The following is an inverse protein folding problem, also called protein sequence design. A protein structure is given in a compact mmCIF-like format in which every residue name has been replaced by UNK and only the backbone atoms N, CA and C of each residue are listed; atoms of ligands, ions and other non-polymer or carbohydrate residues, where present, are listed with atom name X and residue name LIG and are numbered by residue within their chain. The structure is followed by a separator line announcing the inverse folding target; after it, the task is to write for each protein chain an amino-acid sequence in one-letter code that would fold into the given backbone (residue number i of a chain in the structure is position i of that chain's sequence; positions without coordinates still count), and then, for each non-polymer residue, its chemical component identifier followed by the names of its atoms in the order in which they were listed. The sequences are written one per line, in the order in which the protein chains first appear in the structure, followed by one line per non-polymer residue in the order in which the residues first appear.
data_IF_593333929740
#
_entry.id   IF_593333929740
#
_cell.length_a   1.000
_cell.length_b   1.000
_cell.length_c   1.000
_cell.angle_alpha   90.00
_cell.angle_beta   90.00
_cell.angle_gamma   90.00
#
_symmetry.space_group_name_H-M   'P 1'
#
loop_
_entity.id
_entity.type
_entity.pdbx_description
1 polymer ?
#
# COMPACT_ATOMS: atom_id res chain seq x y z
N UNK A 1 66.10 -30.34 -35.66
CA UNK A 1 65.74 -29.55 -34.70
C UNK A 1 64.33 -30.14 -33.90
N UNK A 2 63.91 -29.72 -32.88
CA UNK A 2 63.37 -30.59 -32.37
C UNK A 2 62.65 -28.98 -31.27
N UNK A 3 61.72 -29.23 -31.73
CA UNK A 3 60.52 -28.05 -31.17
C UNK A 3 59.70 -28.61 -30.31
N UNK A 4 60.18 -28.01 -28.80
CA UNK A 4 58.99 -28.76 -27.88
C UNK A 4 57.68 -27.66 -27.34
N UNK A 5 56.69 -28.12 -27.89
CA UNK A 5 55.75 -27.79 -27.22
C UNK A 5 55.38 -27.73 -26.28
N UNK A 6 55.19 -26.87 -25.03
CA UNK A 6 54.97 -26.79 -23.56
C UNK A 6 53.44 -26.43 -23.64
N UNK A 7 52.70 -27.71 -23.49
CA UNK A 7 50.92 -27.34 -22.56
C UNK A 7 50.75 -27.08 -21.15
N UNK A 8 51.24 -25.96 -21.35
CA UNK A 8 50.18 -25.04 -20.04
C UNK A 8 48.72 -25.62 -20.09
N UNK A 9 48.70 -26.35 -18.59
CA UNK A 9 47.27 -26.67 -18.40
C UNK A 9 47.14 -25.68 -17.54
N UNK A 10 45.70 -24.83 -17.65
CA UNK A 10 44.80 -23.71 -17.09
C UNK A 10 44.37 -24.26 -16.07
N UNK A 11 44.79 -24.57 -14.62
CA UNK A 11 43.60 -24.96 -13.79
C UNK A 11 42.44 -24.00 -13.57
N UNK A 12 41.45 -24.07 -13.90
CA UNK A 12 39.85 -23.57 -14.03
C UNK A 12 40.05 -23.90 -12.09
N UNK A 13 40.29 -22.90 -11.20
CA UNK A 13 39.51 -23.13 -10.29
C UNK A 13 38.47 -22.84 -9.99
N UNK A 14 37.15 -23.43 -10.20
CA UNK A 14 35.51 -23.21 -10.29
C UNK A 14 35.55 -22.18 -8.49
N UNK A 15 35.87 -21.19 -8.10
CA UNK A 15 35.56 -20.28 -6.99
C UNK A 15 33.89 -20.52 -7.40
N UNK A 16 33.10 -21.29 -6.93
CA UNK A 16 31.92 -21.18 -6.68
C UNK A 16 31.46 -19.89 -5.81
N UNK A 17 31.43 -18.69 -6.06
CA UNK A 17 31.01 -17.78 -5.31
C UNK A 17 29.50 -18.10 -5.08
N UNK A 18 29.32 -18.63 -3.72
CA UNK A 18 28.31 -18.53 -2.53
C UNK A 18 27.18 -17.38 -2.40
N UNK A 19 26.76 -16.93 -3.93
CA UNK A 19 26.11 -16.09 -3.75
C UNK A 19 24.36 -16.20 -2.46
N UNK A 20 25.04 -16.34 -1.26
CA UNK A 20 24.29 -16.16 -0.67
C UNK A 20 23.74 -14.51 -0.68
N UNK A 21 23.37 -13.48 -1.46
CA UNK A 21 23.05 -12.43 -0.94
C UNK A 21 21.88 -12.63 0.09
N UNK A 22 22.36 -12.42 1.68
CA UNK A 22 21.38 -11.64 2.30
C UNK A 22 20.69 -10.93 1.73
N UNK A 23 19.93 -10.78 1.28
CA UNK A 23 18.80 -9.78 0.72
C UNK A 23 18.62 -9.42 2.41
N UNK A 24 19.15 -7.78 2.28
CA UNK A 24 18.76 -7.10 3.75
C UNK A 24 17.37 -6.90 3.40
N UNK A 25 16.22 -7.61 4.19
CA UNK A 25 15.26 -7.57 4.50
C UNK A 25 14.70 -6.08 4.22
N UNK A 26 14.81 -5.41 3.56
CA UNK A 26 13.96 -3.70 3.59
C UNK A 26 12.71 -3.98 4.68
N UNK A 27 13.01 -3.81 5.89
CA UNK A 27 11.67 -3.40 6.57
C UNK A 27 11.15 -1.82 6.69
N UNK A 28 10.26 -1.99 7.42
CA UNK A 28 9.23 -0.55 7.23
C UNK A 28 10.34 0.97 7.14
N UNK A 29 9.88 1.58 7.04
CA UNK A 29 11.03 2.69 6.80
C UNK A 29 10.55 3.78 8.43
N UNK A 30 12.09 4.21 8.85
CA UNK A 30 11.25 4.50 10.13
C UNK A 30 10.53 5.67 10.18
N UNK A 31 10.08 6.64 9.20
CA UNK A 31 9.14 7.69 9.49
C UNK A 31 7.93 7.20 9.44
N UNK A 32 7.64 5.94 8.79
CA UNK A 32 6.81 5.01 8.73
C UNK A 32 6.01 4.53 9.87
N UNK A 33 7.22 3.96 10.27
CA UNK A 33 6.89 2.98 11.75
C UNK A 33 7.18 4.30 13.13
N UNK A 34 7.38 4.96 13.35
CA UNK A 34 7.77 5.91 14.08
C UNK A 34 6.53 7.47 14.03
N UNK A 35 5.55 7.33 12.91
CA UNK A 35 4.54 8.43 12.65
C UNK A 35 3.59 8.12 13.35
N UNK A 36 2.76 9.18 14.19
CA UNK A 36 1.60 9.14 15.39
C UNK A 36 1.00 7.88 15.00
N UNK A 37 0.62 8.45 13.47
CA UNK A 37 -0.85 7.85 13.24
C UNK A 37 -0.20 6.11 13.05
N UNK A 38 0.50 5.81 12.87
CA UNK A 38 1.22 4.29 12.79
C UNK A 38 1.44 3.97 14.09
N UNK A 39 1.53 4.56 15.38
CA UNK A 39 1.70 4.36 16.40
C UNK A 39 0.08 4.27 17.29
N UNK A 40 -0.91 5.09 16.52
CA UNK A 40 -2.52 4.61 16.76
C UNK A 40 -3.13 3.76 16.42
N UNK A 41 -2.67 3.18 14.84
CA UNK A 41 -3.20 2.12 14.41
C UNK A 41 -2.73 1.07 14.62
N UNK A 42 -1.24 0.51 15.66
CA UNK A 42 -0.74 0.06 16.29
C UNK A 42 -1.49 -0.79 17.74
N UNK A 43 -2.03 0.86 18.02
CA UNK A 43 -2.64 0.73 19.49
C UNK A 43 -3.88 -0.05 19.12
N UNK A 44 -5.26 0.48 18.16
CA UNK A 44 -5.99 -0.31 17.73
C UNK A 44 -5.83 -1.67 17.50
N UNK A 45 -4.92 -2.07 16.79
CA UNK A 45 -4.66 -3.63 16.52
C UNK A 45 -4.49 -4.05 17.87
N UNK A 46 -3.92 -3.43 18.24
CA UNK A 46 -3.49 -4.50 19.84
C UNK A 46 -4.95 -4.46 20.40
N UNK A 47 -5.41 -3.64 20.82
CA UNK A 47 -7.03 -3.54 21.32
C UNK A 47 -7.58 -4.68 20.68
N UNK A 48 -7.85 -4.78 19.30
CA UNK A 48 -8.31 -6.17 18.90
C UNK A 48 -7.58 -7.34 19.39
N UNK A 49 -6.81 -7.28 20.06
CA UNK A 49 -5.82 -8.74 20.02
C UNK A 49 -5.08 -8.88 19.09
N UNK A 50 -4.24 -8.15 18.08
CA UNK A 50 -3.30 -8.30 17.21
C UNK A 50 -1.88 -7.46 16.80
N UNK A 51 -1.14 -8.06 17.13
CA UNK A 51 0.19 -7.42 17.83
C UNK A 51 0.70 -7.24 16.29
N UNK A 52 1.02 -5.92 15.96
CA UNK A 52 1.83 -5.51 14.86
C UNK A 52 3.24 -4.77 14.76
N UNK A 53 3.98 -5.84 14.68
CA UNK A 53 5.54 -5.79 14.99
C UNK A 53 6.01 -4.37 13.79
N UNK A 54 6.61 -3.42 13.85
CA UNK A 54 7.12 -3.34 12.21
C UNK A 54 8.45 -3.72 12.04
N UNK A 55 9.04 -4.15 12.50
CA UNK A 55 10.53 -4.73 12.17
C UNK A 55 10.11 -6.17 11.78
N UNK A 56 8.86 -6.69 11.51
CA UNK A 56 8.49 -8.05 11.32
C UNK A 56 7.81 -7.47 9.61
N UNK A 57 7.54 -5.96 9.72
CA UNK A 57 6.85 -5.89 8.10
C UNK A 57 7.76 -5.44 7.39
N UNK A 58 7.52 -6.67 6.25
CA UNK A 58 9.11 -6.28 4.92
C UNK A 58 8.28 -6.08 3.77
N UNK A 59 9.78 -5.08 2.89
CA UNK A 59 8.89 -4.57 1.54
C UNK A 59 8.90 -6.05 0.78
N UNK A 60 7.46 -6.08 -0.04
CA UNK A 60 7.11 -7.23 -0.76
C UNK A 60 7.25 -6.99 -2.14
N UNK A 61 6.81 -5.84 -3.12
CA UNK A 61 6.75 -5.06 -3.88
C UNK A 61 6.61 -3.60 -3.87
N UNK A 62 7.59 -3.12 -4.86
CA UNK A 62 7.56 -1.93 -5.75
C UNK A 62 7.41 -1.73 -6.89
N UNK A 63 6.74 -0.40 -7.38
CA UNK A 63 6.42 -0.29 -8.82
C UNK A 63 5.85 1.19 -8.96
N UNK A 64 5.41 1.20 -9.80
CA UNK A 64 5.30 3.04 -10.50
C UNK A 64 4.02 2.84 -9.94
N UNK A 65 2.89 4.09 -9.23
CA UNK A 65 1.62 4.28 -9.26
C UNK A 65 1.23 4.32 -10.78
N UNK A 66 1.82 5.23 -11.58
CA UNK A 66 1.30 5.65 -12.71
C UNK A 66 0.80 4.49 -13.43
N UNK A 67 -0.38 4.54 -13.65
CA UNK A 67 -1.46 4.61 -14.68
C UNK A 67 -2.30 5.37 -15.64
N UNK A 68 -2.16 5.21 -17.01
CA UNK A 68 -2.74 6.30 -17.58
C UNK A 68 -4.36 6.30 -17.78
N UNK A 69 -4.65 5.24 -17.61
CA UNK A 69 -5.90 4.99 -18.12
C UNK A 69 -6.59 4.80 -16.13
N UNK A 70 -6.15 4.83 -15.45
CA UNK A 70 -6.67 5.23 -13.53
C UNK A 70 -6.05 6.57 -13.29
N UNK A 71 -5.29 7.48 -14.21
CA UNK A 71 -5.28 8.83 -13.35
C UNK A 71 -5.57 10.15 -14.68
N UNK A 72 -6.50 10.50 -14.40
CA UNK A 72 -7.18 11.27 -15.07
C UNK A 72 -6.36 13.39 -14.60
N UNK A 73 -5.63 14.41 -15.86
CA UNK A 73 -5.37 15.02 -15.48
C UNK A 73 -5.86 16.04 -15.85
N UNK A 74 -6.68 17.04 -15.22
CA UNK A 74 -7.55 18.34 -16.00
C UNK A 74 -6.82 19.44 -15.70
N UNK A 75 -6.71 20.69 -16.46
CA UNK A 75 -6.61 22.10 -16.40
C UNK A 75 -7.23 22.69 -14.99
N UNK A 76 -6.48 23.43 -14.38
CA UNK A 76 -7.26 23.93 -13.04
C UNK A 76 -8.52 25.19 -13.88
N UNK A 77 -8.61 25.85 -15.12
CA UNK A 77 -9.07 26.16 -15.56
C UNK A 77 -10.55 25.51 -16.42
N UNK A 78 -10.54 24.30 -16.08
CA UNK A 78 -11.65 23.63 -15.87
C UNK A 78 -12.79 23.82 -14.41
N UNK A 79 -13.70 24.56 -14.82
CA UNK A 79 -14.59 24.99 -14.27
C UNK A 79 -15.17 23.89 -13.58
N UNK A 80 -15.94 22.88 -14.49
CA UNK A 80 -16.87 21.52 -13.99
C UNK A 80 -15.97 20.71 -12.47
N UNK A 81 -14.76 20.42 -13.55
CA UNK A 81 -13.70 19.66 -12.07
C UNK A 81 -13.61 20.38 -10.68
N UNK A 82 -12.85 21.95 -11.04
CA UNK A 82 -12.78 22.74 -9.94
C UNK A 82 -14.26 22.50 -9.01
N UNK A 83 -15.35 22.93 -9.73
CA UNK A 83 -16.76 22.41 -8.38
C UNK A 83 -16.88 21.83 -8.29
N UNK A 84 -16.69 20.70 -8.90
CA UNK A 84 -16.78 19.14 -8.63
C UNK A 84 -15.73 18.71 -7.13
N UNK A 85 -14.70 19.46 -7.39
CA UNK A 85 -13.47 18.98 -6.50
C UNK A 85 -13.57 20.26 -4.89
N UNK A 86 -14.27 21.02 -5.00
CA UNK A 86 -14.59 22.38 -4.05
C UNK A 86 -16.20 21.40 -3.56
N UNK A 87 -17.04 21.00 -4.22
CA UNK A 87 -18.09 20.55 -3.28
C UNK A 87 -17.98 18.72 -3.13
N UNK A 88 -16.75 17.96 -3.41
CA UNK A 88 -16.68 16.60 -3.08
C UNK A 88 -15.59 17.44 -1.78
N UNK A 89 -14.37 17.93 -1.48
CA UNK A 89 -14.01 18.64 -0.67
C UNK A 89 -14.94 19.26 0.65
N UNK A 90 -15.92 19.75 0.96
CA UNK A 90 -16.68 20.40 1.66
C UNK A 90 -17.18 19.14 2.22
N UNK A 91 -17.99 17.85 1.16
CA UNK A 91 -19.13 16.99 1.25
C UNK A 91 -18.33 15.70 2.32
N UNK A 92 -17.08 16.12 2.33
CA UNK A 92 -15.93 14.65 2.68
C UNK A 92 -15.55 14.87 4.32
N UNK A 93 -15.49 16.37 4.02
CA UNK A 93 -14.78 16.81 5.49
C UNK A 93 -15.53 16.06 6.87
N UNK A 94 -14.54 15.54 7.37
CA UNK A 94 -14.58 14.74 8.57
C UNK A 94 -15.84 13.19 8.36
N UNK A 95 -15.38 13.10 7.48
CA UNK A 95 -15.92 11.63 6.76
C UNK A 95 -14.62 10.92 7.58
N UNK A 96 -15.17 9.92 7.71
CA UNK A 96 -14.44 8.42 8.12
C UNK A 96 -13.90 7.66 6.39
N UNK A 97 -12.72 7.49 6.94
CA UNK A 97 -12.15 6.80 5.73
C UNK A 97 -12.26 7.84 4.62
N UNK A 98 -11.36 8.82 5.01
CA UNK A 98 -11.16 10.29 4.21
C UNK A 98 -10.08 11.00 5.37
N UNK A 99 -9.10 11.19 4.11
CA UNK A 99 -7.83 12.33 4.82
C UNK A 99 -7.41 13.11 3.28
N UNK A 100 -6.84 14.15 4.02
CA UNK A 100 -6.73 15.73 3.46
C UNK A 100 -4.92 15.46 3.75
N UNK A 101 -4.43 15.91 2.25
CA UNK A 101 -3.46 16.23 2.66
C UNK A 101 -3.00 17.66 3.52
N UNK A 102 -1.53 17.82 4.19
CA UNK A 102 -1.39 18.95 4.89
C UNK A 102 -1.88 20.13 4.26
N UNK A 103 -1.91 20.13 3.29
CA UNK A 103 -2.16 21.71 2.59
C UNK A 103 -3.32 21.96 1.74
N UNK A 104 -4.25 20.99 2.30
CA UNK A 104 -5.58 20.60 2.02
C UNK A 104 -6.01 20.87 0.68
N UNK A 105 -5.27 20.42 -0.25
CA UNK A 105 -5.10 20.40 -1.79
C UNK A 105 -5.67 19.39 -2.47
N UNK A 106 -5.12 18.07 -1.99
CA UNK A 106 -5.69 16.49 -1.75
C UNK A 106 -6.46 15.69 -0.96
N UNK A 107 -7.63 15.18 -1.52
CA UNK A 107 -8.22 13.83 -0.76
C UNK A 107 -8.00 12.44 -1.07
N UNK A 108 -7.64 11.73 0.20
CA UNK A 108 -7.39 10.37 -0.21
C UNK A 108 -8.54 10.15 0.41
N UNK A 109 -9.33 9.19 -0.68
CA UNK A 109 -10.25 8.72 0.09
C UNK A 109 -10.59 6.87 -0.16
N UNK A 110 -10.61 6.23 1.25
CA UNK A 110 -10.11 5.14 0.73
C UNK A 110 -11.05 4.55 1.79
N UNK A 111 -12.67 5.14 2.00
CA UNK A 111 -13.42 4.35 2.28
C UNK A 111 -14.04 3.06 1.45
N UNK A 112 -14.00 1.83 2.10
CA UNK A 112 -14.46 0.49 1.66
C UNK A 112 -16.25 0.64 0.86
N UNK A 113 -16.21 1.29 -0.12
CA UNK A 113 -17.40 1.56 -0.89
C UNK A 113 -17.08 1.09 -2.45
N UNK A 114 -17.90 0.13 -2.64
CA UNK A 114 -17.94 -0.17 -3.68
C UNK A 114 -18.82 0.37 -4.65
N UNK A 115 -18.18 1.24 -6.03
CA UNK A 115 -19.17 1.71 -6.69
C UNK A 115 -20.08 0.78 -7.27
N UNK A 116 -21.46 1.30 -7.96
CA UNK A 116 -22.57 0.32 -8.30
C UNK A 116 -21.98 -0.56 -9.62
N UNK A 117 -21.72 -1.83 -9.98
CA UNK A 117 -21.16 -2.57 -10.59
C UNK A 117 -19.70 -2.87 -10.90
N UNK A 118 -18.90 -1.98 -9.90
CA UNK A 118 -17.58 -2.84 -9.66
C UNK A 118 -17.24 -3.69 -8.83
N UNK A 119 -16.40 -4.37 -9.33
CA UNK A 119 -15.77 -5.81 -9.25
C UNK A 119 -14.38 -5.45 -7.36
N UNK A 120 -14.24 -4.11 -7.49
CA UNK A 120 -12.93 -4.20 -6.51
C UNK A 120 -13.72 -2.68 -5.78
N UNK A 121 -13.12 -2.42 -4.73
CA UNK A 121 -13.11 -1.05 -3.86
C UNK A 121 -11.43 -0.32 -3.98
N UNK A 122 -12.10 0.79 -4.35
CA UNK A 122 -10.87 1.85 -5.07
C UNK A 122 -10.50 3.13 -3.72
N UNK A 123 -9.27 2.49 -3.97
CA UNK A 123 -8.32 4.20 -3.59
C UNK A 123 -8.82 5.19 -4.28
N UNK A 124 -9.19 6.17 -4.11
CA UNK A 124 -9.20 7.50 -5.08
C UNK A 124 -8.41 8.37 -4.37
N UNK A 125 -7.39 9.21 -5.24
CA UNK A 125 -6.80 10.74 -5.07
C UNK A 125 -7.51 11.61 -5.80
N UNK A 126 -8.33 12.37 -5.29
CA UNK A 126 -8.64 13.81 -5.93
C UNK A 126 -8.39 14.91 -5.43
N UNK A 127 -7.44 16.08 -6.29
CA UNK A 127 -7.12 17.41 -5.42
C UNK A 127 -6.41 18.24 -6.55
N UNK A 128 -5.42 18.89 -6.44
CA UNK A 128 -4.89 19.61 -7.34
C UNK A 128 -3.33 19.54 -6.52
N UNK A 129 -2.72 19.38 -7.81
CA UNK A 129 -0.90 19.22 -7.65
C UNK A 129 -0.24 19.96 -8.78
N UNK A 130 0.31 20.45 -8.27
CA UNK A 130 1.35 21.22 -9.35
C UNK A 130 0.37 22.10 -10.53
N UNK A 131 -0.58 22.65 -10.24
CA UNK A 131 -1.61 23.47 -11.25
C UNK A 131 -2.46 22.75 -11.96
N UNK A 132 -2.59 21.39 -11.81
CA UNK A 132 -3.36 20.79 -12.67
C UNK A 132 -4.45 19.82 -11.64
N UNK A 133 -5.57 19.75 -11.66
CA UNK A 133 -6.89 18.90 -11.23
C UNK A 133 -6.24 17.22 -11.35
N UNK A 134 -6.31 16.47 -10.53
CA UNK A 134 -6.16 15.28 -10.31
C UNK A 134 -7.14 14.27 -9.88
N UNK A 135 -7.11 13.16 -10.88
CA UNK A 135 -8.46 12.62 -10.58
C UNK A 135 -7.92 10.79 -10.86
N UNK A 136 -7.43 10.20 -9.58
CA UNK A 136 -6.86 9.16 -9.60
C UNK A 136 -7.65 8.14 -8.39
N UNK A 137 -7.61 6.56 -9.34
CA UNK A 137 -8.05 5.12 -8.70
C UNK A 137 -6.55 4.88 -8.77
N UNK A 138 -5.28 4.17 -7.60
CA UNK A 138 -4.82 4.34 -7.42
C UNK A 138 -4.71 3.12 -7.32
N UNK A 139 -5.39 2.38 -6.54
CA UNK A 139 -4.93 0.90 -5.66
C UNK A 139 -6.69 0.22 -5.45
N UNK A 140 -6.62 -1.16 -6.10
CA UNK A 140 -7.79 -1.49 -5.61
C UNK A 140 -7.72 -2.60 -5.10
N UNK A 141 -8.64 -3.20 -4.10
CA UNK A 141 -9.05 -4.24 -2.99
C UNK A 141 -10.28 -5.15 -3.65
N UNK A 142 -10.08 -6.09 -4.54
CA UNK A 142 -10.62 -6.91 -4.91
C UNK A 142 -11.84 -7.23 -3.76
N UNK A 143 -13.12 -7.17 -3.92
CA UNK A 143 -14.60 -7.53 -3.25
C UNK A 143 -14.24 -9.18 -2.67
N UNK A 144 -13.83 -10.03 -3.53
CA UNK A 144 -13.90 -11.13 -2.97
C UNK A 144 -12.80 -11.74 -2.51
N UNK A 145 -11.76 -11.20 -2.51
CA UNK A 145 -10.11 -10.81 -1.57
C UNK A 145 -10.63 -10.70 0.06
N UNK A 146 -11.96 -10.14 0.38
CA UNK A 146 -11.78 -9.71 1.75
C UNK A 146 -10.55 -8.70 2.42
N UNK A 147 -10.21 -8.42 1.15
CA UNK A 147 -9.49 -7.03 1.72
C UNK A 147 -10.19 -5.93 2.68
N UNK A 148 -9.45 -5.07 3.26
CA UNK A 148 -10.17 -4.07 3.80
C UNK A 148 -9.18 -2.66 4.13
N UNK A 149 -9.22 -1.54 3.63
CA UNK A 149 -8.53 -0.43 4.01
C UNK A 149 -8.79 0.35 5.15
N UNK A 150 -7.98 0.03 6.43
CA UNK A 150 -8.72 0.32 7.50
C UNK A 150 -8.10 1.72 8.28
N UNK A 151 -6.79 2.18 7.83
CA UNK A 151 -6.23 3.49 7.91
C UNK A 151 -6.00 4.55 6.96
N UNK A 152 -5.69 5.27 6.77
CA UNK A 152 -4.60 6.19 5.68
C UNK A 152 -4.09 7.84 6.22
N UNK A 153 -3.33 8.14 6.05
CA UNK A 153 -2.64 9.30 6.23
C UNK A 153 -2.07 9.83 5.74
N UNK A 154 -1.30 11.41 5.27
CA UNK A 154 -0.37 11.89 5.06
C UNK A 154 0.85 11.35 5.70
N UNK A 155 2.08 11.55 5.10
CA UNK A 155 3.31 12.12 6.08
C UNK A 155 3.67 13.36 5.34
N UNK A 156 3.42 13.87 4.48
CA UNK A 156 3.26 15.38 3.84
C UNK A 156 2.71 15.11 2.40
N UNK A 157 2.63 16.58 1.74
CA UNK A 157 1.36 16.34 0.67
C UNK A 157 1.67 15.60 -0.66
N UNK A 158 3.18 15.19 -0.64
CA UNK A 158 3.64 14.13 -1.82
C UNK A 158 3.48 12.79 -1.49
N UNK A 159 3.40 12.29 -0.12
CA UNK A 159 3.46 11.23 0.48
C UNK A 159 2.48 10.58 1.56
N UNK A 160 1.64 9.65 1.14
CA UNK A 160 0.72 9.24 2.09
C UNK A 160 1.00 7.46 2.21
N UNK A 161 0.53 6.92 3.46
CA UNK A 161 0.18 5.48 4.17
C UNK A 161 -1.52 5.11 3.74
N UNK A 162 -1.32 3.75 3.29
CA UNK A 162 -2.68 3.14 3.91
C UNK A 162 -2.29 2.25 4.43
N UNK A 163 -3.24 1.78 5.55
CA UNK A 163 -3.12 -0.23 5.96
C UNK A 163 -4.33 -0.57 5.42
N UNK A 164 -3.81 -1.83 4.92
CA UNK A 164 -4.59 -2.58 4.51
C UNK A 164 -4.67 -3.82 5.05
N UNK A 165 -5.71 -4.75 5.55
CA UNK A 165 -5.91 -5.75 6.52
C UNK A 165 -6.35 -7.02 4.98
N UNK A 166 -5.81 -7.79 4.63
CA UNK A 166 -6.33 -8.81 3.75
C UNK A 166 -6.12 -10.47 4.23
N UNK A 167 -7.09 -11.31 3.74
CA UNK A 167 -6.95 -12.88 4.37
C UNK A 167 -5.11 -12.82 3.33
N UNK A 168 -4.19 -13.66 3.76
CA UNK A 168 -3.22 -14.09 3.37
C UNK A 168 -3.28 -15.19 2.60
N UNK A 169 -4.24 -16.29 2.69
CA UNK A 169 -4.72 -17.31 1.57
C UNK A 169 -6.36 -17.26 1.71
N UNK A 170 -6.79 -17.76 0.43
CA UNK A 170 -7.87 -17.99 -0.08
C UNK A 170 -8.02 -19.81 0.54
N UNK A 171 -8.89 -19.29 1.77
CA UNK A 171 -9.53 -20.58 2.42
C UNK A 171 -11.16 -20.40 2.19
N UNK A 172 -11.83 -21.00 1.62
CA UNK A 172 -13.41 -20.25 1.40
C UNK A 172 -14.22 -20.90 2.40
N UNK A 173 -13.28 -21.87 3.58
CA UNK A 173 -14.13 -22.39 4.82
C UNK A 173 -14.33 -21.49 5.82
N UNK A 174 -12.74 -20.95 6.10
CA UNK A 174 -12.23 -20.06 7.03
C UNK A 174 -13.38 -19.03 7.26
N UNK A 175 -14.01 -18.66 6.76
CA UNK A 175 -14.67 -17.76 6.81
C UNK A 175 -16.24 -17.82 7.75
N UNK A 176 -16.78 -19.37 7.32
CA UNK A 176 -17.39 -20.16 7.76
C UNK A 176 -17.47 -20.68 9.22
N UNK A 177 -16.15 -21.23 9.29
CA UNK A 177 -15.62 -21.53 10.67
C UNK A 177 -15.17 -20.27 11.88
N UNK A 178 -14.67 -19.09 11.32
CA UNK A 178 -15.33 -17.90 12.06
C UNK A 178 -13.58 -17.34 12.36
N UNK A 179 -12.81 -18.02 12.09
CA UNK A 179 -11.42 -17.46 11.92
C UNK A 179 -10.52 -17.44 11.06
N UNK A 180 -9.84 -16.54 10.12
CA UNK A 180 -9.47 -16.95 9.10
C UNK A 180 -7.79 -16.35 9.60
N UNK A 181 -6.40 -16.54 8.12
CA UNK A 181 -5.51 -16.73 8.21
C UNK A 181 -5.31 -15.01 7.83
N UNK A 182 -4.94 -14.38 8.33
CA UNK A 182 -4.57 -12.69 7.53
C UNK A 182 -3.31 -12.60 7.46
N UNK A 183 -3.19 -11.16 6.63
CA UNK A 183 -2.20 -9.94 6.79
C UNK A 183 -2.35 -8.72 7.07
N UNK A 184 -1.50 -8.28 7.11
CA UNK A 184 -1.63 -6.33 7.26
C UNK A 184 -0.43 -6.28 6.00
N UNK A 185 -0.61 -5.04 5.13
CA UNK A 185 -0.06 -4.56 4.07
C UNK A 185 -0.32 -3.16 4.29
N UNK A 186 1.15 -2.87 4.11
CA UNK A 186 0.75 -0.91 4.37
C UNK A 186 1.55 -0.72 2.82
N UNK A 187 1.29 0.37 2.55
CA UNK A 187 1.25 0.45 1.41
C UNK A 187 1.56 2.41 1.66
N UNK A 188 2.90 2.54 0.99
CA UNK A 188 3.56 3.95 1.07
C UNK A 188 3.56 4.15 -0.80
N UNK A 189 3.10 4.89 -0.59
CA UNK A 189 2.80 5.78 -2.19
C UNK A 189 3.62 7.25 -1.50
N UNK A 190 4.26 8.16 -2.93
CA UNK A 190 5.46 8.71 -2.91
C UNK A 190 4.83 9.16 -4.54
N UNK A 191 4.13 10.16 -4.60
CA UNK A 191 3.27 10.91 -5.57
C UNK A 191 4.69 11.88 -6.44
N UNK A 192 5.68 12.13 -5.98
CA UNK A 192 6.39 12.84 -6.59
C UNK A 192 7.27 11.91 -7.16
N UNK A 193 7.62 10.70 -6.97
CA UNK A 193 8.85 9.73 -6.83
C UNK A 193 7.74 8.89 -7.97
N UNK A 194 6.57 9.01 -8.23
CA UNK A 194 5.29 8.17 -9.24
C UNK A 194 5.68 6.80 -8.80
N UNK A 195 6.47 6.14 -7.01
CA UNK A 195 6.51 4.80 -6.89
C UNK A 195 5.23 4.42 -5.60
N UNK A 196 5.02 3.11 -5.83
CA UNK A 196 4.31 2.60 -4.68
C UNK A 196 5.16 2.01 -3.94
N UNK A 197 5.41 1.36 -2.65
CA UNK A 197 6.11 0.19 -2.13
C UNK A 197 4.85 -0.25 -1.17
N UNK A 198 4.92 -1.50 -1.25
CA UNK A 198 3.99 -2.40 -0.55
C UNK A 198 4.69 -3.00 0.64
N UNK A 199 4.54 -3.22 1.95
CA UNK A 199 5.26 -3.53 2.85
C UNK A 199 4.05 -4.98 3.72
N UNK A 200 4.52 -5.79 3.81
CA UNK A 200 3.49 -6.80 4.47
C UNK A 200 3.86 -7.54 5.82
N UNK A 201 3.16 -7.37 6.51
CA UNK A 201 3.39 -8.21 8.10
C UNK A 201 3.65 -10.16 7.95
N UNK A 202 3.90 -10.72 8.79
CA UNK A 202 3.77 -12.16 8.62
C UNK A 202 2.28 -11.83 8.68
N UNK A 203 1.84 -13.54 8.32
CA UNK A 203 0.57 -13.92 8.48
C UNK A 203 0.36 -14.12 10.24
N UNK A 204 -1.49 -13.53 10.55
CA UNK A 204 -1.62 -13.76 11.63
C UNK A 204 -3.07 -14.54 11.76
N UNK A 205 -3.66 -15.60 12.88
CA UNK A 205 -4.53 -15.70 12.61
C UNK A 205 -5.75 -14.71 13.61
N UNK A 206 -6.95 -14.41 13.01
CA UNK A 206 -7.95 -13.79 13.77
C UNK A 206 -9.32 -14.24 13.22
N UNK A 207 -10.00 -13.56 14.19
CA UNK A 207 -11.70 -13.75 13.94
C UNK A 207 -12.05 -12.90 12.92
N UNK A 208 -12.83 -13.30 12.39
CA UNK A 208 -13.61 -12.38 11.28
C UNK A 208 -14.35 -11.72 11.51
N UNK A 209 -14.94 -11.87 12.88
CA UNK A 209 -16.03 -10.71 13.86
C UNK A 209 -15.27 -9.93 14.14
N UNK A 210 -13.91 -10.20 14.72
CA UNK A 210 -12.79 -9.22 14.99
C UNK A 210 -12.18 -8.28 13.82
N UNK A 211 -12.19 -8.31 12.83
CA UNK A 211 -11.72 -7.90 11.44
C UNK A 211 -13.21 -7.11 10.85
N UNK A 212 -13.98 -7.48 11.21
CA UNK A 212 -15.55 -6.99 10.68
C UNK A 212 -15.75 -5.31 11.83
N UNK A 213 -15.30 -6.00 12.70
CA UNK A 213 -15.55 -4.40 13.69
C UNK A 213 -14.28 -3.31 13.96
N UNK A 214 -12.90 -3.82 12.98
CA UNK A 214 -12.11 -2.93 12.96
C UNK A 214 -12.59 -2.04 11.39
N UNK A 215 -13.68 -2.36 10.61
CA UNK A 215 -13.74 -1.43 9.47
C UNK A 215 -15.16 -0.91 9.83
N UNK A 216 -15.33 -0.50 10.94
CA UNK A 216 -16.70 0.47 11.46
C UNK A 216 -16.34 1.61 11.65
#
# INVERSE_FOLDING_TARGET
MVIFASVGGAVLVNTEIDESESQDKKTLPNEIANHKNFKTFQKEMSDAGIVVNPDEITLKDQREIYNPDRIKVFSQQNEIKKNELEETMQSLKDVNGVTLSPDRNIILDYRNISKIGASARQIRLFGIRSEKILDASLLDCAISSECVFLDGYFINNDNFVLHEISLARKDPDCVAEGTCLYSIKIHHVELAQNRRSLYESAEFEASVAVIRLLVQ
#
